data_IF_125165038437
#
_entry.id   IF_125165038437
#
_cell.length_a   1.000
_cell.length_b   1.000
_cell.length_c   1.000
_cell.angle_alpha   90.00
_cell.angle_beta   90.00
_cell.angle_gamma   90.00
#
_symmetry.space_group_name_H-M   'P 1'
#
loop_
_entity.id
_entity.type
_entity.pdbx_description
1 polymer ?
#
# COMPACT_ATOMS: atom_id res chain seq x y z
N UNK A 1 -2.55 14.33 -13.38
CA UNK A 1 -1.81 14.11 -12.14
C UNK A 1 -1.38 15.85 -12.29
N UNK A 2 -2.31 16.60 -10.90
CA UNK A 2 -2.20 17.74 -10.77
C UNK A 2 -0.70 18.36 -10.00
N UNK A 3 -0.45 19.42 -10.33
CA UNK A 3 0.46 19.96 -9.77
C UNK A 3 1.33 19.48 -8.77
N UNK A 4 2.51 18.85 -8.88
CA UNK A 4 3.83 18.12 -8.26
C UNK A 4 3.42 16.95 -8.36
N UNK A 5 2.84 16.18 -9.24
CA UNK A 5 2.36 14.90 -9.63
C UNK A 5 1.28 14.43 -8.53
N UNK A 6 0.59 15.10 -7.69
CA UNK A 6 -0.34 14.60 -6.43
C UNK A 6 -1.67 14.66 -6.58
N UNK A 7 -2.49 13.70 -6.65
CA UNK A 7 -4.11 14.34 -6.41
C UNK A 7 -3.95 14.97 -5.21
N UNK A 8 -5.76 16.00 -5.36
CA UNK A 8 -6.06 16.63 -4.52
C UNK A 8 -6.72 15.62 -3.42
N UNK A 9 -7.29 16.71 -2.12
CA UNK A 9 -7.72 15.79 -1.06
C UNK A 9 -9.20 15.36 -1.76
N UNK A 10 -9.61 15.54 -2.33
CA UNK A 10 -11.27 15.36 -3.46
C UNK A 10 -10.76 14.44 -4.24
N UNK A 11 -9.57 13.56 -4.34
CA UNK A 11 -9.76 12.36 -5.71
C UNK A 11 -8.42 11.84 -4.96
N UNK A 12 -7.63 11.82 -4.15
CA UNK A 12 -6.82 10.85 -3.94
C UNK A 12 -7.40 10.17 -2.68
N UNK A 13 -7.35 8.77 -2.72
CA UNK A 13 -8.21 7.57 -2.05
C UNK A 13 -8.12 7.80 0.15
N UNK A 14 -6.98 8.46 0.26
CA UNK A 14 -7.05 8.14 1.94
C UNK A 14 -8.05 9.50 2.36
N UNK A 15 -8.26 10.15 1.42
CA UNK A 15 -8.86 11.55 1.45
C UNK A 15 -10.75 11.43 0.94
N UNK A 16 -10.51 10.88 0.72
CA UNK A 16 -11.73 10.10 -0.12
C UNK A 16 -12.55 9.38 0.66
N UNK A 17 -11.65 8.40 1.56
CA UNK A 17 -12.18 7.36 2.62
C UNK A 17 -12.17 8.08 3.83
N UNK A 18 -11.42 9.23 4.41
CA UNK A 18 -11.70 10.13 4.73
C UNK A 18 -13.64 10.75 4.77
N UNK A 19 -13.61 11.31 3.74
CA UNK A 19 -15.03 11.55 3.37
C UNK A 19 -16.41 10.68 3.53
N UNK A 20 -15.88 9.42 3.34
CA UNK A 20 -16.87 8.50 3.30
C UNK A 20 -16.75 7.95 4.74
N UNK A 21 -16.08 7.63 5.46
CA UNK A 21 -15.42 7.57 6.92
C UNK A 21 -16.68 8.67 7.73
N UNK A 22 -16.74 9.60 6.83
CA UNK A 22 -16.87 10.59 8.00
C UNK A 22 -16.75 10.99 9.40
N UNK A 23 -17.30 12.06 9.85
CA UNK A 23 -16.13 13.24 11.15
C UNK A 23 -16.29 12.51 12.61
N UNK A 24 -16.79 11.03 12.86
CA UNK A 24 -15.95 10.09 13.60
C UNK A 24 -14.83 9.48 13.45
N UNK A 25 -13.88 9.80 12.55
CA UNK A 25 -12.51 9.11 12.05
C UNK A 25 -11.56 10.21 11.38
N UNK A 26 -10.85 10.18 12.12
CA UNK A 26 -9.15 10.80 11.33
C UNK A 26 -8.86 9.41 10.41
N UNK A 27 -8.28 10.46 9.36
CA UNK A 27 -7.46 9.61 8.45
C UNK A 27 -5.88 10.30 8.32
N UNK A 28 -4.86 9.63 8.95
CA UNK A 28 -3.17 10.48 8.75
C UNK A 28 -3.00 9.58 7.21
N UNK A 29 -2.42 10.34 6.97
CA UNK A 29 -1.48 9.76 4.60
C UNK A 29 -0.27 10.15 5.12
N UNK A 30 0.35 8.94 5.28
CA UNK A 30 1.74 8.58 4.79
C UNK A 30 2.52 8.74 4.00
N UNK A 31 1.88 8.24 2.50
CA UNK A 31 1.90 7.74 1.49
C UNK A 31 3.34 8.93 0.91
N UNK A 32 4.05 7.99 0.40
CA UNK A 32 5.06 8.82 -0.66
C UNK A 32 5.68 8.33 -1.51
N UNK A 33 5.88 9.04 -2.73
CA UNK A 33 6.43 8.55 -4.20
C UNK A 33 7.83 7.20 -3.67
N UNK A 34 7.75 6.25 -4.00
CA UNK A 34 9.54 5.56 -4.43
C UNK A 34 9.15 4.72 -2.81
N UNK A 35 8.33 4.85 -2.07
CA UNK A 35 8.33 3.90 -0.81
C UNK A 35 8.45 2.34 -0.93
N UNK A 36 9.39 1.66 -0.62
CA UNK A 36 9.29 0.33 -0.17
C UNK A 36 8.91 -0.32 0.85
N UNK A 37 8.75 -1.68 0.81
CA UNK A 37 8.56 -2.19 2.34
C UNK A 37 9.49 -2.53 3.13
N UNK A 38 10.53 -2.94 2.25
CA UNK A 38 11.82 -3.34 3.38
C UNK A 38 13.23 -2.80 2.87
N UNK A 39 13.01 -2.22 1.30
CA UNK A 39 14.35 -2.25 0.23
C UNK A 39 15.00 -1.16 0.65
N UNK A 40 16.24 -0.20 0.84
CA UNK A 40 16.83 1.07 0.98
C UNK A 40 17.32 1.06 -0.74
N UNK A 41 16.77 1.88 -1.15
CA UNK A 41 16.74 2.40 -2.12
C UNK A 41 18.14 3.12 -2.65
N UNK A 42 19.21 3.15 -3.09
CA UNK A 42 20.50 3.61 -3.14
C UNK A 42 20.10 4.59 -4.00
N UNK A 43 19.25 5.48 -4.52
CA UNK A 43 18.89 5.87 -5.56
C UNK A 43 17.73 7.06 -5.34
N UNK A 44 16.85 6.47 -4.00
CA UNK A 44 16.16 7.44 -3.56
C UNK A 44 15.87 7.12 -1.64
N UNK A 45 16.97 7.51 -1.15
CA UNK A 45 17.23 7.52 0.18
C UNK A 45 15.75 7.76 1.34
N UNK A 46 15.77 7.12 1.95
CA UNK A 46 14.85 8.07 3.18
C UNK A 46 13.20 7.17 2.61
N UNK A 47 13.23 5.98 2.00
CA UNK A 47 11.78 5.32 1.43
C UNK A 47 11.81 4.16 1.89
N UNK A 48 12.76 3.28 2.86
CA UNK A 48 12.35 2.35 3.63
C UNK A 48 11.62 2.19 4.39
N UNK A 49 10.27 1.65 4.27
CA UNK A 49 9.36 1.74 5.52
C UNK A 49 9.64 0.75 6.61
N UNK A 50 9.98 -0.34 6.38
CA UNK A 50 10.65 -1.19 6.96
C UNK A 50 11.48 -0.32 8.56
N UNK A 51 12.50 0.53 7.83
CA UNK A 51 12.95 1.70 8.66
C UNK A 51 12.27 2.98 9.34
N UNK A 52 10.94 3.28 8.62
CA UNK A 52 10.29 4.15 9.02
C UNK A 52 8.89 4.34 9.92
N UNK A 53 8.74 2.67 9.71
CA UNK A 53 7.21 2.38 10.72
C UNK A 53 6.63 2.41 11.81
N UNK A 54 8.05 2.22 12.58
CA UNK A 54 7.75 2.47 14.30
C UNK A 54 7.98 4.39 14.71
N UNK A 55 8.49 5.15 14.30
CA UNK A 55 8.31 6.84 14.56
C UNK A 55 7.02 7.20 13.98
N UNK A 56 6.95 6.89 12.73
CA UNK A 56 5.58 6.83 12.14
C UNK A 56 4.10 6.66 12.90
N UNK A 57 4.06 5.59 12.70
CA UNK A 57 3.30 5.13 13.94
C UNK A 57 2.88 5.86 15.42
N UNK A 58 3.81 5.67 16.30
CA UNK A 58 4.36 6.04 17.35
C UNK A 58 3.84 7.55 17.15
N UNK A 59 3.95 8.49 16.52
CA UNK A 59 3.78 10.01 16.22
C UNK A 59 2.40 10.21 15.79
N UNK A 60 1.79 9.18 15.56
CA UNK A 60 -0.19 9.53 15.65
C UNK A 60 -0.35 8.42 16.18
N UNK A 61 0.26 8.01 17.41
CA UNK A 61 -0.45 7.39 18.44
C UNK A 61 -1.87 8.45 19.12
N UNK A 62 -2.69 7.55 19.61
CA UNK A 62 -2.90 6.07 19.49
C UNK A 62 -3.98 5.80 18.38
N UNK A 63 -3.69 4.66 17.64
CA UNK A 63 -4.00 4.39 16.98
C UNK A 63 -5.10 3.20 16.95
N UNK A 64 -6.15 3.41 15.89
CA UNK A 64 -7.00 2.09 15.92
C UNK A 64 -7.02 1.29 14.84
N UNK A 65 -6.83 1.56 13.57
CA UNK A 65 -6.15 0.80 12.23
C UNK A 65 -4.76 1.04 11.81
N UNK A 66 -3.88 0.48 11.10
CA UNK A 66 -2.86 0.91 10.03
C UNK A 66 -2.95 -0.09 8.96
N UNK A 67 -3.05 0.45 7.69
CA UNK A 67 -3.37 0.16 6.41
C UNK A 67 -1.92 0.50 6.22
N UNK A 68 -1.08 -0.54 5.33
CA UNK A 68 -0.31 -1.05 4.61
C UNK A 68 -0.82 -1.16 3.14
N UNK A 69 0.04 -0.09 2.12
CA UNK A 69 -0.09 -0.85 0.66
C UNK A 69 0.90 -0.25 0.40
N UNK A 70 2.15 -1.17 -0.09
CA UNK A 70 3.64 -1.15 -0.64
C UNK A 70 3.65 -2.68 -1.30
N UNK A 71 4.67 -2.60 -1.85
CA UNK A 71 5.02 -3.50 -2.99
C UNK A 71 5.17 -3.29 -4.10
N UNK A 72 4.58 -2.32 -5.35
CA UNK A 72 4.71 -1.38 -5.92
C UNK A 72 6.32 -1.01 -6.29
N UNK A 73 6.92 -0.21 -5.53
CA UNK A 73 8.45 0.16 -5.59
C UNK A 73 9.11 -1.16 -5.37
N UNK A 74 9.06 -2.26 -4.73
CA UNK A 74 9.66 -3.20 -4.37
C UNK A 74 9.98 -3.79 -5.70
N UNK A 75 8.58 -4.04 -6.84
CA UNK A 75 9.19 -4.60 -7.99
C UNK A 75 10.10 -4.11 -9.29
N UNK A 76 10.32 -3.05 -8.47
CA UNK A 76 12.05 -2.54 -9.49
C UNK A 76 12.98 -3.55 -9.72
N UNK A 77 13.40 -3.47 -10.59
CA UNK A 77 14.11 -4.46 -11.32
C UNK A 77 15.82 -4.65 -10.67
N UNK A 78 16.18 -3.36 -10.40
CA UNK A 78 17.13 -3.25 -9.28
C UNK A 78 17.08 -3.70 -8.06
N UNK A 79 16.42 -4.17 -7.46
CA UNK A 79 16.10 -4.51 -6.30
C UNK A 79 16.57 -6.24 -6.01
N UNK A 80 16.58 -7.08 -7.74
CA UNK A 80 16.84 -8.12 -8.09
C UNK A 80 15.58 -9.60 -7.07
N UNK A 81 14.34 -8.89 -6.90
CA UNK A 81 13.83 -9.44 -6.08
C UNK A 81 12.27 -10.45 -6.98
N UNK A 82 11.94 -11.58 -6.41
CA UNK A 82 10.74 -12.39 -6.49
C UNK A 82 9.54 -11.54 -5.95
N UNK A 83 8.66 -11.95 -6.44
CA UNK A 83 7.02 -12.02 -5.88
C UNK A 83 6.85 -12.23 -4.43
N UNK A 84 7.89 -13.37 -4.49
CA UNK A 84 7.65 -14.16 -2.70
C UNK A 84 8.39 -13.73 -1.86
N UNK A 85 9.75 -12.84 -2.80
CA UNK A 85 10.65 -11.70 -1.27
C UNK A 85 9.70 -10.80 -1.24
N UNK A 86 9.73 -10.02 -2.07
CA UNK A 86 8.65 -8.95 -2.12
C UNK A 86 6.98 -9.16 -0.92
N UNK A 87 6.81 -10.54 -1.12
CA UNK A 87 5.95 -10.71 -0.09
C UNK A 87 6.38 -11.04 1.41
N UNK A 88 7.16 -11.41 1.60
CA UNK A 88 8.19 -11.56 2.43
C UNK A 88 8.15 -10.16 3.55
N UNK A 89 8.87 -9.69 2.37
CA UNK A 89 9.63 -8.08 3.05
C UNK A 89 8.04 -7.11 3.79
N UNK A 90 7.14 -7.29 2.94
CA UNK A 90 5.41 -7.13 3.13
C UNK A 90 5.03 -7.71 4.57
N UNK A 91 5.22 -8.86 4.21
CA UNK A 91 4.94 -9.41 5.76
C UNK A 91 5.50 -9.20 7.10
N UNK A 92 7.28 -8.95 7.05
CA UNK A 92 8.24 -8.67 7.88
C UNK A 92 7.81 -7.06 8.48
N UNK A 93 7.00 -6.25 7.51
CA UNK A 93 7.01 -4.88 7.67
C UNK A 93 5.15 -4.75 8.42
N UNK A 94 4.59 -5.66 8.20
CA UNK A 94 3.26 -5.74 8.59
C UNK A 94 3.67 -6.23 10.31
N UNK A 95 4.47 -7.33 10.56
CA UNK A 95 4.56 -7.86 11.59
C UNK A 95 5.73 -6.60 13.08
N UNK A 96 5.80 -6.12 12.11
CA UNK A 96 6.82 -4.77 12.90
C UNK A 96 5.57 -3.77 12.92
N UNK A 97 4.86 -3.73 12.33
CA UNK A 97 3.57 -2.69 12.75
C UNK A 97 2.88 -3.19 13.31
N UNK A 98 2.46 -4.56 14.03
CA UNK A 98 1.75 -5.34 14.91
C UNK A 98 2.33 -5.14 16.56
N UNK A 99 4.11 -4.81 16.37
CA UNK A 99 4.48 -5.03 17.63
C UNK A 99 4.68 -3.52 18.04
N UNK A 100 4.39 -2.37 17.10
CA UNK A 100 4.90 -0.98 17.83
C UNK A 100 3.71 -0.64 18.91
N UNK A 101 4.26 -0.40 19.50
CA UNK A 101 3.12 0.42 21.07
C UNK A 101 2.43 1.58 20.60
N UNK A 102 1.54 1.92 19.59
CA UNK A 102 1.07 3.02 19.14
C UNK A 102 -0.43 3.00 19.01
N UNK A 103 -1.75 1.57 19.42
CA UNK A 103 -2.28 1.08 19.29
C UNK A 103 -3.43 2.06 20.76
N UNK A 104 -4.73 2.44 20.44
CA UNK A 104 -5.28 2.77 21.47
C UNK A 104 -5.80 2.15 22.79
N UNK A 105 -5.43 2.53 23.48
CA UNK A 105 -6.42 1.81 25.00
C UNK A 105 -6.18 0.41 24.77
N UNK A 106 -4.68 -0.04 24.56
CA UNK A 106 -3.81 -1.02 24.33
C UNK A 106 -4.66 -2.41 23.98
N UNK A 107 -5.91 -1.82 23.24
CA UNK A 107 -6.37 -3.01 22.02
C UNK A 107 -5.67 -3.97 21.78
N UNK A 108 -5.89 -4.54 20.90
CA UNK A 108 -5.69 -5.81 19.90
C UNK A 108 -5.01 -4.83 18.28
N UNK A 109 -3.46 -5.37 17.94
CA UNK A 109 -3.43 -4.33 17.33
C UNK A 109 -4.46 -4.47 15.43
N UNK A 110 -4.80 -3.73 14.96
CA UNK A 110 -5.70 -4.01 13.74
C UNK A 110 -4.76 -3.42 12.30
N UNK A 111 -4.04 -4.42 11.63
CA UNK A 111 -3.52 -4.18 10.55
C UNK A 111 -3.98 -4.61 8.94
N UNK A 112 -4.81 -3.58 8.15
CA UNK A 112 -5.01 -4.07 7.12
C UNK A 112 -3.83 -3.77 6.13
N UNK A 113 -3.56 -5.29 5.44
CA UNK A 113 -2.60 -5.00 4.34
C UNK A 113 -2.80 -5.18 3.51
N UNK A 114 -2.90 -4.37 2.34
CA UNK A 114 -4.02 -4.16 0.60
C UNK A 114 -2.51 -4.42 -0.17
N UNK A 115 -2.82 -5.01 -0.92
CA UNK A 115 -1.90 -5.81 -2.24
C UNK A 115 -2.51 -4.45 -3.23
N UNK A 116 -1.44 -3.86 -3.79
CA UNK A 116 -1.55 -2.22 -5.12
C UNK A 116 -1.93 -3.46 -5.85
N UNK A 117 -2.84 -2.28 -6.80
CA UNK A 117 -3.35 -2.82 -8.24
C UNK A 117 -2.05 -3.32 -9.22
N UNK A 118 -2.16 -4.18 -9.89
CA UNK A 118 -1.20 -4.70 -10.48
C UNK A 118 -0.99 -4.19 -11.67
N UNK A 119 0.50 -3.44 -11.65
CA UNK A 119 1.37 -2.97 -12.60
C UNK A 119 0.91 -3.72 -14.31
N UNK A 120 0.54 -2.31 -15.25
CA UNK A 120 0.01 -3.43 -16.47
C UNK A 120 1.21 -3.85 -17.18
N UNK A 121 1.14 -4.68 -18.13
CA UNK A 121 1.90 -4.90 -19.09
C UNK A 121 2.24 -4.00 -19.83
N UNK A 122 1.60 -3.06 -20.38
CA UNK A 122 2.18 -1.42 -21.29
C UNK A 122 3.09 -0.99 -20.35
N UNK A 123 3.34 -0.69 -18.82
CA UNK A 123 4.60 0.31 -18.78
C UNK A 123 5.53 -0.38 -19.36
N UNK A 124 6.37 -1.24 -19.63
CA UNK A 124 7.60 -1.50 -20.15
C UNK A 124 7.52 -0.55 -21.73
N UNK A 125 6.33 0.11 -22.29
CA UNK A 125 6.45 0.60 -23.36
C UNK A 125 6.23 2.49 -23.03
N UNK A 126 6.15 2.99 -21.85
CA UNK A 126 5.77 3.66 -21.24
C UNK A 126 6.86 4.43 -20.18
N UNK A 127 6.49 5.38 -19.92
CA UNK A 127 7.51 6.39 -19.00
C UNK A 127 8.71 5.96 -18.00
N UNK A 128 8.00 4.65 -17.26
CA UNK A 128 8.28 4.45 -15.80
C UNK A 128 9.16 3.12 -16.43
N UNK A 129 9.70 2.39 -17.46
CA UNK A 129 10.02 1.43 -17.84
C UNK A 129 11.43 1.41 -17.56
N UNK A 130 12.01 2.64 -17.63
CA UNK A 130 13.65 2.97 -17.10
C UNK A 130 13.65 2.63 -15.52
N UNK A 131 13.03 3.38 -14.80
CA UNK A 131 13.05 3.55 -13.54
C UNK A 131 12.66 2.09 -12.94
N UNK A 132 11.27 1.06 -13.29
CA UNK A 132 11.18 0.14 -13.00
C UNK A 132 12.19 -1.06 -13.32
N UNK A 133 12.68 -1.72 -14.60
CA UNK A 133 13.37 -2.32 -15.31
C UNK A 133 12.30 -3.75 -15.21
N UNK A 134 12.46 -4.01 -16.44
CA UNK A 134 11.70 -5.84 -16.79
C UNK A 134 11.17 -6.30 -15.62
N UNK A 135 10.38 -7.07 -16.14
CA UNK A 135 9.79 -7.99 -14.93
C UNK A 135 8.90 -7.64 -14.02
N UNK A 136 8.60 -6.34 -14.34
CA UNK A 136 7.67 -5.32 -12.94
C UNK A 136 6.46 -6.06 -12.75
N UNK A 137 5.44 -5.81 -13.66
CA UNK A 137 4.70 -6.72 -14.10
C UNK A 137 4.27 -8.12 -13.07
N UNK A 138 5.16 -8.53 -13.58
CA UNK A 138 4.85 -10.41 -13.47
C UNK A 138 5.56 -10.39 -11.51
N UNK A 139 6.59 -9.36 -11.05
CA UNK A 139 6.99 -9.53 -9.45
C UNK A 139 5.75 -8.98 -9.06
N UNK A 140 4.92 -7.81 -9.89
CA UNK A 140 3.57 -7.07 -8.89
C UNK A 140 2.07 -8.00 -9.22
N UNK A 141 2.20 -8.85 -10.13
CA UNK A 141 0.82 -9.83 -10.18
C UNK A 141 1.00 -11.28 -9.31
N UNK A 142 2.08 -11.34 -9.16
CA UNK A 142 2.62 -12.72 -8.15
C UNK A 142 3.01 -12.14 -6.85
N UNK A 143 2.27 -11.23 -6.12
CA UNK A 143 2.32 -10.72 -5.10
C UNK A 143 1.27 -11.10 -3.96
N UNK A 144 0.03 -10.98 -4.35
CA UNK A 144 -1.04 -11.75 -3.48
C UNK A 144 -1.13 -12.73 -3.23
N UNK A 145 -0.80 -13.52 -4.35
CA UNK A 145 -0.81 -15.18 -4.48
C UNK A 145 0.25 -15.78 -3.35
N UNK A 146 1.52 -14.81 -3.02
CA UNK A 146 2.43 -15.34 -2.30
C UNK A 146 2.20 -14.32 -0.90
N UNK A 147 1.74 -13.81 -0.74
CA UNK A 147 1.71 -12.67 0.61
C UNK A 147 0.12 -13.12 1.30
N UNK A 148 -0.86 -13.51 0.62
CA UNK A 148 -1.67 -14.70 1.50
C UNK A 148 -1.83 -15.56 2.56
N UNK A 149 -1.02 -16.40 2.17
CA UNK A 149 -0.40 -17.07 2.89
C UNK A 149 0.34 -17.13 4.22
N UNK A 150 1.32 -16.23 4.04
CA UNK A 150 2.28 -15.35 4.92
C UNK A 150 1.50 -14.64 6.32
N UNK A 151 0.31 -14.26 5.62
CA UNK A 151 -0.33 -13.18 6.73
C UNK A 151 -1.21 -14.46 7.08
N UNK A 152 -2.45 -15.37 6.69
CA UNK A 152 -3.23 -16.49 7.40
C UNK A 152 -2.86 -16.50 8.71
N UNK A 153 -3.67 -16.06 9.09
CA UNK A 153 -3.95 -16.47 10.82
C UNK A 153 -3.19 -15.97 11.54
N UNK A 154 -2.48 -14.77 11.31
CA UNK A 154 -1.53 -13.69 12.28
C UNK A 154 -2.64 -13.10 12.97
N UNK A 155 -2.97 -13.01 14.37
CA UNK A 155 -4.14 -12.00 14.61
C UNK A 155 -3.94 -10.63 14.75
N UNK A 156 -5.14 -9.96 14.68
CA UNK A 156 -4.61 -8.20 14.08
C UNK A 156 -4.71 -8.15 12.96
N UNK A 157 -4.51 -9.26 12.08
CA UNK A 157 -4.01 -8.79 10.49
C UNK A 157 -5.27 -9.13 10.19
N UNK A 158 -5.79 -8.15 8.47
CA UNK A 158 -6.45 -8.41 7.96
C UNK A 158 -5.79 -8.12 6.09
N UNK A 159 -6.54 -8.50 5.30
CA UNK A 159 -5.88 -8.70 3.76
C UNK A 159 -6.89 -8.40 2.97
N UNK A 160 -6.58 -7.28 2.10
CA UNK A 160 -7.10 -7.41 0.98
C UNK A 160 -6.41 -7.13 -0.90
N UNK A 161 -6.82 -8.13 -1.22
CA UNK A 161 -6.47 -7.60 -3.10
C UNK A 161 -7.17 -6.67 -3.38
N UNK A 162 -6.33 -5.45 -3.19
CA UNK A 162 -7.22 -4.11 -4.47
C UNK A 162 -7.90 -4.87 -6.16
N UNK A 163 -6.85 -5.98 -6.77
CA UNK A 163 -7.14 -6.26 -7.89
C UNK A 163 -8.64 -7.07 -7.56
N UNK A 164 -9.15 -7.48 -6.40
CA UNK A 164 -10.64 -7.78 -6.53
C UNK A 164 -11.57 -6.85 -6.50
N UNK A 165 -11.03 -5.45 -6.59
CA UNK A 165 -11.96 -4.61 -6.28
C UNK A 165 -12.31 -3.75 -7.80
N UNK A 166 -13.79 -4.07 -8.18
CA UNK A 166 -14.11 -3.18 -9.45
C UNK A 166 -13.64 -2.10 -9.87
N UNK A 167 -12.47 -1.48 -10.26
CA UNK A 167 -12.48 -0.60 -10.84
C UNK A 167 -10.73 0.30 -10.06
N UNK A 168 -10.32 -0.76 -9.45
CA UNK A 168 -9.22 -0.21 -8.52
C UNK A 168 -8.24 -1.13 -9.61
N UNK A 169 -8.24 -0.10 -11.07
CA UNK A 169 -6.71 -0.73 -11.87
C UNK A 169 -5.52 0.14 -11.85
N UNK A 170 -4.91 0.49 -12.59
CA UNK A 170 -3.53 1.27 -12.68
C UNK A 170 -3.74 1.90 -14.50
N UNK A 171 -3.37 3.24 -14.31
CA UNK A 171 -3.64 3.98 -15.15
C UNK A 171 -3.16 3.72 -16.52
N UNK A 172 -3.85 3.53 -17.51
CA UNK A 172 -3.17 3.03 -18.80
C UNK A 172 -2.33 4.07 -19.27
N UNK A 173 -2.01 5.44 -19.15
CA UNK A 173 -0.99 6.41 -19.22
C UNK A 173 0.32 6.04 -18.89
N UNK A 174 0.54 5.57 -17.70
CA UNK A 174 1.99 4.94 -17.24
C UNK A 174 1.81 3.72 -16.96
N UNK A 175 0.90 2.90 -17.18
CA UNK A 175 0.67 1.85 -16.65
C UNK A 175 0.97 1.21 -15.08
N UNK A 176 1.19 2.35 -13.94
CA UNK A 176 1.23 1.66 -12.94
C UNK A 176 0.71 3.08 -11.59
N UNK A 177 0.93 4.12 -11.53
CA UNK A 177 0.05 4.57 -10.90
C UNK A 177 -2.04 4.93 -11.38
N UNK A 178 -2.69 4.89 -9.99
CA UNK A 178 -3.91 4.68 -9.98
C UNK A 178 -4.33 6.14 -10.55
N UNK A 179 -5.62 5.67 -11.74
CA UNK A 179 -6.53 7.01 -11.86
C UNK A 179 -7.79 7.55 -10.45
N UNK A 180 -8.26 8.47 -11.02
CA UNK A 180 -9.12 9.16 -9.61
C UNK A 180 -10.36 7.98 -9.29
N UNK A 181 -10.65 7.82 -10.99
CA UNK A 181 -11.57 6.95 -10.48
C UNK A 181 -11.15 5.12 -10.22
N UNK A 182 -10.17 5.23 -10.04
CA UNK A 182 -9.42 3.96 -9.29
C UNK A 182 -9.45 4.27 -7.93
N UNK A 183 -8.70 5.76 -7.26
CA UNK A 183 -8.55 6.14 -6.27
C UNK A 183 -10.32 6.12 -5.22
N UNK A 184 -10.69 6.10 -5.82
CA UNK A 184 -12.22 6.33 -5.17
C UNK A 184 -12.56 4.97 -5.25
N UNK A 185 -12.52 3.99 -6.38
CA UNK A 185 -13.16 2.14 -6.04
C UNK A 185 -12.30 1.81 -5.29
N UNK A 186 -10.87 2.52 -4.42
CA UNK A 186 -10.21 1.73 -3.56
C UNK A 186 -11.04 2.55 -2.01
N UNK A 187 -11.25 3.73 -2.24
CA UNK A 187 -11.35 3.73 -0.98
C UNK A 187 -12.66 3.49 -0.45
N UNK A 188 -13.65 2.95 -1.61
CA UNK A 188 -14.82 2.17 -1.21
C UNK A 188 -15.20 0.88 -1.11
N UNK A 189 -13.93 0.22 -1.40
CA UNK A 189 -13.72 -0.82 -0.97
C UNK A 189 -13.03 -0.76 0.52
N UNK A 190 -12.21 -0.53 1.02
CA UNK A 190 -11.46 0.40 2.38
C UNK A 190 -12.60 0.35 3.35
N UNK A 191 -13.59 1.73 2.81
CA UNK A 191 -14.73 1.84 3.71
C UNK A 191 -15.31 0.48 3.85
N UNK A 192 -15.71 -0.25 3.06
CA UNK A 192 -16.50 -1.69 3.46
C UNK A 192 -15.64 -2.19 4.07
N UNK A 193 -14.37 -2.63 4.04
CA UNK A 193 -13.84 -3.58 5.09
C UNK A 193 -13.42 -2.96 6.42
N UNK A 194 -13.32 -1.65 6.66
CA UNK A 194 -13.07 -0.82 7.57
C UNK A 194 -14.53 -0.70 8.64
N UNK A 195 -16.31 -0.46 7.80
CA UNK A 195 -16.73 -0.53 8.70
C UNK A 195 -18.14 -2.02 8.65
N UNK A 196 -17.55 -3.09 7.93
CA UNK A 196 -17.96 -4.54 8.15
C UNK A 196 -17.84 -5.29 9.59
N UNK A 197 -16.92 -4.63 10.10
CA UNK A 197 -16.38 -5.59 11.83
C UNK A 197 -16.81 -4.45 13.07
N UNK A 198 -18.32 -3.47 12.68
CA UNK A 198 -18.51 -2.44 13.39
C UNK A 198 -19.63 -2.72 14.07
#
# INVERSE_FOLDING_TARGET
PVRDGRYGPDERYPMVLQSLLGPGWAVAEEGLPGRTAVFDDPITEGMNGLRLINPILMSHAPLDTVTIMLGTNDCKARFACDSYQIAQGIARLTKKALQTECWRDNAHPDVLVIVPPVITPAYDRLIFREEMGPGCHERCAGIAARLAPMLQGLPGVRFLDANTLPGAVCSPVDGMHMTKEAHRALAQGLYRELTASV
#
